data_IF_724999155938
#
_entry.id   IF_724999155938
#
_cell.length_a   1.000
_cell.length_b   1.000
_cell.length_c   1.000
_cell.angle_alpha   90.00
_cell.angle_beta   90.00
_cell.angle_gamma   90.00
#
_symmetry.space_group_name_H-M   'P 1'
#
loop_
_entity.id
_entity.type
_entity.pdbx_description
1 polymer ?
#
# COMPACT_ATOMS: atom_id res chain seq x y z
N UNK A 1 44.43 -7.97 32.62
CA UNK A 1 43.82 -7.49 31.72
C UNK A 1 45.52 -6.49 31.38
N UNK A 2 46.23 -6.95 30.14
CA UNK A 2 46.98 -5.89 29.87
C UNK A 2 47.16 -4.48 28.98
N UNK A 3 47.76 -3.51 29.06
CA UNK A 3 47.61 -2.42 29.19
C UNK A 3 47.83 -2.61 27.28
N UNK A 4 48.34 -3.19 26.40
CA UNK A 4 47.98 -3.39 24.91
C UNK A 4 46.79 -3.84 24.98
N UNK A 5 45.72 -4.60 25.43
CA UNK A 5 43.98 -4.41 25.14
C UNK A 5 43.58 -3.57 25.10
N UNK A 6 44.09 -2.19 25.86
CA UNK A 6 43.53 -0.88 25.97
C UNK A 6 43.98 -0.44 24.90
N UNK A 7 45.03 -0.22 24.38
CA UNK A 7 45.26 0.55 23.21
C UNK A 7 44.86 -0.07 21.43
N UNK A 8 44.86 -1.27 21.42
CA UNK A 8 44.31 -2.58 20.34
C UNK A 8 42.55 -2.28 20.28
N UNK A 9 42.10 -1.63 21.27
CA UNK A 9 40.34 -1.43 21.53
C UNK A 9 39.94 0.26 21.23
N UNK A 10 41.23 1.19 21.03
CA UNK A 10 40.96 2.27 21.29
C UNK A 10 41.15 3.04 20.02
N UNK A 11 41.33 2.28 19.14
CA UNK A 11 42.23 2.98 17.93
C UNK A 11 40.99 3.86 17.34
N UNK A 12 41.16 4.72 16.66
CA UNK A 12 40.47 5.98 16.02
C UNK A 12 39.70 5.44 15.18
N UNK A 13 40.34 4.81 14.09
CA UNK A 13 39.81 4.24 13.30
C UNK A 13 38.52 2.93 13.63
N UNK A 14 38.90 2.43 14.50
CA UNK A 14 37.50 1.77 15.07
C UNK A 14 36.01 2.47 15.51
N UNK A 15 36.74 3.30 15.96
CA UNK A 15 35.55 4.86 16.32
C UNK A 15 35.32 5.11 15.08
N UNK A 16 35.69 5.74 14.21
CA UNK A 16 35.20 6.70 12.94
C UNK A 16 34.38 5.23 12.77
N UNK A 17 35.09 4.50 12.02
CA UNK A 17 34.12 3.56 11.66
C UNK A 17 33.11 2.97 12.10
N UNK A 18 32.97 2.94 12.95
CA UNK A 18 31.85 2.60 13.97
C UNK A 18 30.53 4.11 13.83
N UNK A 19 31.23 5.40 13.24
CA UNK A 19 30.78 6.32 13.65
C UNK A 19 29.92 6.60 11.82
N UNK A 20 30.95 5.93 11.28
CA UNK A 20 30.69 6.09 9.37
C UNK A 20 29.64 5.29 9.80
N UNK A 21 29.55 4.04 10.47
CA UNK A 21 28.60 2.63 10.29
C UNK A 21 27.44 3.31 10.81
N UNK A 22 26.82 4.21 11.59
CA UNK A 22 26.03 5.13 12.49
C UNK A 22 25.48 6.07 11.32
N UNK A 23 26.26 6.56 10.78
CA UNK A 23 26.23 7.41 9.72
C UNK A 23 25.77 7.08 8.90
N UNK A 24 25.63 5.60 8.06
CA UNK A 24 25.45 5.47 6.91
C UNK A 24 23.68 5.60 6.69
N UNK A 25 22.86 6.34 5.61
CA UNK A 25 21.87 6.25 5.79
C UNK A 25 21.65 4.98 5.61
N UNK A 26 20.83 4.57 7.27
CA UNK A 26 19.79 3.63 7.32
C UNK A 26 18.93 3.28 5.72
N UNK A 27 19.19 1.83 5.22
CA UNK A 27 17.97 1.75 4.03
C UNK A 27 17.07 1.68 4.67
N UNK A 28 15.96 2.30 3.58
CA UNK A 28 15.19 2.48 4.22
C UNK A 28 14.05 1.48 4.00
N UNK A 29 13.88 0.40 4.72
CA UNK A 29 13.74 -1.07 4.77
C UNK A 29 12.26 -1.12 4.61
N UNK A 30 11.89 -0.68 3.11
CA UNK A 30 10.77 -0.89 2.74
C UNK A 30 10.15 -2.35 3.42
N UNK A 31 9.07 -2.00 4.16
CA UNK A 31 8.76 -3.13 4.41
C UNK A 31 7.65 -3.96 3.45
N UNK A 32 8.55 -4.70 2.40
CA UNK A 32 7.69 -5.07 1.47
C UNK A 32 7.31 -6.64 2.01
N UNK A 33 5.89 -6.31 2.10
CA UNK A 33 5.33 -8.04 2.80
C UNK A 33 5.27 -8.72 1.31
N UNK A 34 6.15 -9.67 1.35
CA UNK A 34 6.22 -10.84 0.50
C UNK A 34 4.62 -11.49 -0.16
N UNK A 35 3.94 -11.45 0.80
CA UNK A 35 2.44 -12.55 0.63
C UNK A 35 1.66 -11.48 -0.08
N UNK A 36 1.92 -10.47 -0.76
CA UNK A 36 1.71 -9.22 -1.40
C UNK A 36 1.99 -9.48 -3.42
N UNK A 37 1.67 -10.09 -4.05
CA UNK A 37 1.40 -9.74 -5.22
C UNK A 37 1.34 -8.65 -5.69
N UNK A 38 1.93 -8.00 -6.50
CA UNK A 38 1.99 -6.81 -7.55
C UNK A 38 1.85 -7.27 -9.07
N UNK A 39 1.09 -6.70 -9.63
CA UNK A 39 1.59 -6.40 -11.51
C UNK A 39 2.66 -5.66 -11.78
N UNK A 40 3.60 -6.61 -12.33
CA UNK A 40 4.46 -5.65 -13.36
C UNK A 40 4.09 -5.47 -14.48
N UNK A 41 4.66 -4.08 -14.94
CA UNK A 41 4.61 -3.50 -16.09
C UNK A 41 5.10 -3.62 -17.06
N UNK A 42 4.58 -3.61 -18.31
CA UNK A 42 6.16 -3.40 -19.58
C UNK A 42 6.58 -1.99 -19.40
N UNK A 43 7.50 -1.78 -20.28
CA UNK A 43 8.66 -0.17 -20.56
C UNK A 43 7.30 0.61 -20.91
N UNK A 44 5.87 0.06 -21.41
CA UNK A 44 4.66 1.17 -22.65
C UNK A 44 3.74 1.07 -21.25
N UNK A 45 3.84 0.82 -20.05
CA UNK A 45 3.27 0.74 -18.78
C UNK A 45 1.80 -0.05 -19.02
N UNK A 46 2.00 -1.09 -19.52
CA UNK A 46 0.89 -2.15 -20.10
C UNK A 46 1.19 -3.16 -19.20
N UNK A 47 0.49 -3.74 -18.21
CA UNK A 47 0.53 -4.97 -17.89
C UNK A 47 -0.49 -5.99 -17.64
N UNK A 48 -0.26 -7.52 -18.10
CA UNK A 48 -1.44 -8.45 -17.81
C UNK A 48 -1.02 -9.73 -17.18
N UNK A 49 -2.23 -10.24 -16.54
CA UNK A 49 -2.06 -11.37 -15.51
C UNK A 49 -3.31 -12.22 -15.42
N UNK A 50 -2.93 -13.39 -15.20
CA UNK A 50 -4.68 -14.09 -15.37
C UNK A 50 -4.38 -14.49 -13.88
N UNK A 51 -5.42 -14.29 -12.79
CA UNK A 51 -5.58 -14.63 -11.37
C UNK A 51 -6.90 -15.58 -11.30
N UNK A 52 -7.13 -16.19 -10.56
CA UNK A 52 -8.19 -16.89 -9.80
C UNK A 52 -8.28 -16.50 -8.19
N UNK A 53 -9.33 -15.87 -8.22
CA UNK A 53 -10.01 -15.14 -6.66
C UNK A 53 -10.04 -16.66 -5.91
N UNK A 54 -9.98 -16.82 -4.31
CA UNK A 54 -9.99 -17.75 -3.65
C UNK A 54 -11.23 -17.27 -3.21
N UNK A 55 -11.75 -18.33 -2.34
CA UNK A 55 -12.31 -18.39 -1.41
C UNK A 55 -11.99 -17.92 0.36
N UNK A 56 -13.16 -17.18 1.34
CA UNK A 56 -12.39 -17.28 2.28
C UNK A 56 -12.09 -18.39 2.99
N UNK A 57 -11.42 -17.79 3.43
CA UNK A 57 -9.97 -18.70 4.08
C UNK A 57 -11.23 -19.39 5.96
N UNK A 58 -11.18 -20.92 6.51
CA UNK A 58 -11.79 -21.21 7.57
C UNK A 58 -11.87 -20.39 8.71
N UNK A 59 -13.06 -20.08 9.08
CA UNK A 59 -13.04 -18.62 10.02
C UNK A 59 -13.71 -17.05 9.56
N UNK A 60 -13.35 -17.02 8.30
CA UNK A 60 -13.89 -16.14 7.93
C UNK A 60 -15.70 -15.77 6.92
N UNK A 61 -15.92 -14.95 7.13
CA UNK A 61 -16.98 -15.02 6.20
C UNK A 61 -17.01 -14.37 5.14
N UNK A 62 -15.90 -13.89 4.61
CA UNK A 62 -15.61 -13.03 3.86
C UNK A 62 -14.28 -13.15 3.04
N UNK A 63 -14.24 -13.38 1.48
CA UNK A 63 -12.91 -13.50 0.95
C UNK A 63 -12.61 -12.71 0.60
N UNK A 64 -12.77 -11.18 1.02
CA UNK A 64 -12.03 -9.95 0.71
C UNK A 64 -11.49 -9.05 2.28
N UNK A 65 -10.72 -8.22 2.41
CA UNK A 65 -10.76 -7.12 3.28
C UNK A 65 -10.90 -6.29 2.93
N UNK A 66 -11.64 -5.29 3.90
CA UNK A 66 -11.87 -4.07 2.95
C UNK A 66 -11.32 -3.01 3.91
N UNK A 67 -10.39 -1.78 3.47
CA UNK A 67 -9.21 -1.30 4.41
C UNK A 67 -9.39 -0.03 3.87
N UNK A 68 -9.08 1.10 4.39
CA UNK A 68 -9.02 2.83 4.24
C UNK A 68 -7.79 2.98 4.71
N UNK A 69 -7.23 3.91 3.61
CA UNK A 69 -5.55 4.20 3.99
C UNK A 69 -5.40 5.67 3.87
N UNK A 70 -4.63 6.52 4.29
CA UNK A 70 -4.28 7.56 4.22
C UNK A 70 -2.44 7.58 3.35
N UNK A 71 -2.49 8.38 2.24
CA UNK A 71 -1.04 8.45 1.01
C UNK A 71 -1.03 9.40 0.48
N UNK A 72 -0.23 10.63 1.69
CA UNK A 72 0.27 11.89 1.27
C UNK A 72 1.30 12.31 1.47
N UNK A 73 1.66 13.53 0.90
CA UNK A 73 2.72 14.38 1.04
C UNK A 73 2.81 15.27 1.98
N UNK A 74 2.78 16.14 2.82
CA UNK A 74 3.07 17.13 3.98
C UNK A 74 3.32 17.87 2.96
N UNK A 75 3.86 19.74 3.63
CA UNK A 75 4.41 20.83 3.39
C UNK A 75 5.97 20.38 3.24
N UNK A 76 6.46 19.71 3.74
CA UNK A 76 7.94 19.87 3.90
C UNK A 76 8.69 18.70 3.38
N UNK A 77 7.49 18.13 2.49
CA UNK A 77 7.76 16.64 2.22
C UNK A 77 7.73 15.65 2.86
N UNK A 78 7.81 15.45 4.02
CA UNK A 78 7.11 14.36 4.78
C UNK A 78 5.97 13.70 4.48
N UNK A 79 6.50 12.08 4.27
CA UNK A 79 5.02 11.45 3.88
C UNK A 79 4.37 10.81 5.14
N UNK A 80 2.78 11.01 4.81
CA UNK A 80 1.85 10.20 6.02
C UNK A 80 1.24 8.87 4.94
N UNK A 81 1.63 7.77 5.16
CA UNK A 81 1.19 6.71 4.79
C UNK A 81 1.00 5.63 6.16
N UNK A 82 -0.55 5.72 6.00
CA UNK A 82 -1.54 5.32 7.53
C UNK A 82 -2.50 4.31 6.98
N UNK A 83 -2.89 3.11 7.49
CA UNK A 83 -4.59 2.97 7.51
C UNK A 83 -5.49 3.69 8.65
N UNK A 84 -6.23 4.20 8.31
CA UNK A 84 -7.43 4.83 8.67
C UNK A 84 -8.57 4.11 9.44
N UNK A 85 -8.19 4.70 10.92
CA UNK A 85 -9.25 4.22 11.98
C UNK A 85 -10.87 4.07 11.56
N UNK A 86 -11.18 4.97 10.40
CA UNK A 86 -12.53 4.49 9.49
C UNK A 86 -12.83 3.04 9.30
N UNK A 87 -11.51 2.57 8.95
CA UNK A 87 -11.97 0.80 8.47
C UNK A 87 -12.48 0.05 9.70
N UNK A 88 -12.68 0.46 10.81
CA UNK A 88 -12.36 -0.27 12.40
C UNK A 88 -13.63 0.68 12.90
N UNK A 89 -14.61 1.75 12.29
CA UNK A 89 -15.47 2.75 12.20
C UNK A 89 -15.07 3.42 13.29
N UNK A 90 -13.72 3.50 13.60
CA UNK A 90 -13.65 4.42 14.47
C UNK A 90 -13.01 6.21 13.85
N UNK A 91 -13.16 6.95 14.63
CA UNK A 91 -12.62 8.49 14.71
C UNK A 91 -11.36 8.32 14.41
N UNK A 92 -11.34 9.54 13.02
CA UNK A 92 -9.89 9.05 12.48
C UNK A 92 -9.41 11.03 12.39
N UNK A 93 -8.06 11.43 12.56
CA UNK A 93 -7.33 12.27 12.47
C UNK A 93 -7.29 12.94 11.36
N UNK A 94 -7.17 12.32 10.52
CA UNK A 94 -7.38 13.39 9.50
C UNK A 94 -8.50 13.47 8.47
N UNK A 95 -9.22 12.45 8.81
CA UNK A 95 -10.44 12.36 8.55
C UNK A 95 -11.34 13.69 9.08
N UNK A 96 -10.86 14.24 10.32
CA UNK A 96 -11.22 15.11 11.27
C UNK A 96 -10.80 16.63 10.73
N UNK A 97 -9.23 16.33 10.17
CA UNK A 97 -8.86 17.77 9.81
C UNK A 97 -9.25 17.64 8.14
N UNK A 98 -9.66 17.05 7.58
CA UNK A 98 -9.83 16.82 6.14
C UNK A 98 -11.31 17.55 6.62
N UNK A 99 -11.97 17.08 7.19
CA UNK A 99 -13.76 17.88 7.45
C UNK A 99 -13.78 19.59 7.74
N UNK A 100 -12.40 19.55 8.60
CA UNK A 100 -12.33 21.09 9.55
C UNK A 100 -11.82 22.47 7.29
N UNK A 101 -10.95 21.17 7.04
CA UNK A 101 -10.24 22.01 5.90
C UNK A 101 -11.77 22.47 4.95
N UNK A 102 -11.93 21.30 4.36
CA UNK A 102 -13.92 21.27 3.60
C UNK A 102 -14.23 22.30 4.30
N UNK A 103 -15.02 22.75 5.29
CA UNK A 103 -15.75 23.25 6.27
C UNK A 103 -15.46 25.27 5.88
N UNK A 104 -14.03 25.14 5.93
CA UNK A 104 -13.51 26.66 5.54
C UNK A 104 -13.93 27.19 4.53
N UNK A 105 -14.56 26.67 3.34
CA UNK A 105 -14.99 27.23 2.03
C UNK A 105 -14.08 27.43 1.00
N UNK A 106 -12.99 27.45 1.39
CA UNK A 106 -11.54 28.07 0.74
C UNK A 106 -11.60 26.91 -0.41
N UNK A 107 -10.83 27.18 -1.77
CA UNK A 107 -10.19 26.18 -2.49
C UNK A 107 -9.15 25.89 -2.30
N UNK A 108 -8.05 26.26 -2.00
CA UNK A 108 -7.33 25.77 -1.47
C UNK A 108 -7.25 24.45 -0.51
N UNK A 109 -8.06 24.95 0.48
CA UNK A 109 -8.17 24.03 1.85
C UNK A 109 -8.97 22.64 0.96
N UNK A 110 -9.78 22.91 0.21
CA UNK A 110 -10.38 21.61 -0.40
C UNK A 110 -9.89 20.96 -1.25
N UNK A 111 -8.94 21.71 -1.99
CA UNK A 111 -7.66 20.81 -2.40
C UNK A 111 -6.66 20.07 -1.50
N UNK A 112 -5.71 20.53 -0.53
CA UNK A 112 -5.42 19.79 0.38
C UNK A 112 -6.15 18.82 1.03
N UNK A 113 -7.63 18.87 1.53
CA UNK A 113 -8.30 17.74 1.74
C UNK A 113 -8.68 16.95 0.75
N UNK A 114 -8.33 16.82 -0.57
CA UNK A 114 -8.61 16.33 -1.70
C UNK A 114 -7.37 15.09 -1.84
N UNK A 115 -5.92 15.98 -1.46
CA UNK A 115 -4.81 15.20 -2.06
C UNK A 115 -4.64 14.19 -0.42
N UNK A 116 -5.81 14.50 0.47
CA UNK A 116 -5.18 13.91 1.89
C UNK A 116 -6.33 12.80 1.89
N UNK A 117 -7.54 12.41 0.78
CA UNK A 117 -8.66 11.91 0.71
C UNK A 117 -8.36 10.21 1.27
N UNK A 118 -9.19 9.42 2.32
CA UNK A 118 -8.37 8.33 2.63
C UNK A 118 -8.78 7.53 0.72
N UNK A 119 -8.51 6.77 0.51
CA UNK A 119 -8.10 5.81 -0.45
C UNK A 119 -8.96 4.44 0.16
N UNK A 120 -9.79 4.07 -0.80
CA UNK A 120 -10.12 2.74 -0.61
C UNK A 120 -9.43 1.61 -1.16
N UNK A 121 -9.03 0.59 -0.15
CA UNK A 121 -8.40 -0.62 -0.83
C UNK A 121 -9.24 -1.94 -0.36
N UNK A 122 -8.78 -3.26 -1.26
CA UNK A 122 -9.81 -4.32 -1.35
C UNK A 122 -8.17 -5.47 -1.33
N UNK A 123 -8.53 -6.38 -0.23
CA UNK A 123 -7.37 -7.36 -0.13
C UNK A 123 -8.03 -8.57 -0.26
N UNK A 124 -7.97 -9.82 -1.00
CA UNK A 124 -8.09 -10.83 -1.22
C UNK A 124 -6.81 -12.07 -1.68
N UNK A 125 -7.19 -12.84 -1.13
CA UNK A 125 -6.75 -14.15 -1.78
C UNK A 125 -6.55 -14.54 -3.02
N UNK A 126 -5.55 -14.56 -4.27
CA UNK A 126 -5.17 -14.99 -4.98
C UNK A 126 -4.43 -16.10 -5.56
N UNK A 127 -5.11 -17.27 -6.98
CA UNK A 127 -3.75 -17.70 -7.51
C UNK A 127 -3.85 -17.18 -8.55
N UNK A 128 -1.65 -17.38 -8.88
CA UNK A 128 -1.49 -16.72 -9.87
C UNK A 128 -1.36 -17.67 -11.07
N UNK A 129 -2.73 -17.39 -11.90
CA UNK A 129 -2.75 -18.68 -12.73
C UNK A 129 -1.56 -18.29 -14.02
N UNK A 130 -1.40 -17.76 -14.54
CA UNK A 130 -0.28 -16.74 -15.61
C UNK A 130 0.03 -15.07 -15.23
N UNK A 131 1.39 -15.23 -15.27
CA UNK A 131 1.74 -13.97 -15.30
C UNK A 131 3.38 -13.90 -15.96
N UNK A 132 3.24 -13.28 -17.08
CA UNK A 132 4.27 -13.32 -18.05
C UNK A 132 5.55 -12.83 -17.94
N UNK A 133 5.68 -11.72 -16.89
CA UNK A 133 6.37 -11.15 -16.35
C UNK A 133 6.96 -11.09 -15.37
N UNK A 134 6.68 -12.64 -14.59
CA UNK A 134 7.11 -13.23 -13.20
C UNK A 134 6.61 -14.71 -12.98
N UNK A 135 7.21 -15.51 -14.13
CA UNK A 135 6.82 -16.74 -14.42
C UNK A 135 6.93 -17.83 -12.81
N UNK A 136 7.71 -17.21 -11.86
CA UNK A 136 7.83 -17.89 -10.85
C UNK A 136 6.67 -17.43 -9.79
N UNK A 137 6.18 -16.81 -10.32
CA UNK A 137 4.68 -16.36 -9.36
C UNK A 137 3.76 -17.67 -9.95
N UNK A 138 3.90 -18.17 -10.67
CA UNK A 138 2.51 -19.25 -11.65
C UNK A 138 2.46 -19.99 -10.43
N UNK A 139 1.32 -20.71 -10.42
CA UNK A 139 0.94 -21.46 -9.88
C UNK A 139 1.13 -21.42 -7.48
N UNK A 140 1.14 -20.06 -7.36
CA UNK A 140 1.29 -19.59 -6.01
C UNK A 140 0.02 -19.04 -5.69
N UNK A 141 0.17 -18.91 -4.44
CA UNK A 141 -1.12 -18.02 -3.76
C UNK A 141 -0.27 -16.59 -2.77
N UNK A 142 -0.96 -15.53 -3.13
CA UNK A 142 -0.83 -14.69 -2.60
C UNK A 142 -1.96 -13.68 -2.48
N UNK A 143 -1.94 -12.79 -1.80
CA UNK A 143 -2.87 -11.68 -1.38
C UNK A 143 -2.68 -10.79 -3.18
N UNK A 144 -3.69 -10.39 -2.94
CA UNK A 144 -3.87 -8.84 -4.18
C UNK A 144 -4.42 -7.73 -3.67
N UNK A 145 -4.29 -6.84 -3.63
CA UNK A 145 -4.69 -5.96 -3.16
C UNK A 145 -4.83 -4.79 -4.54
N UNK A 146 -6.19 -4.25 -4.38
CA UNK A 146 -6.97 -3.53 -5.52
C UNK A 146 -8.16 -2.26 -5.28
N UNK A 147 -8.34 -1.66 -6.19
CA UNK A 147 -9.29 -0.72 -5.85
C UNK A 147 -10.69 -0.78 -6.17
N UNK A 148 -11.48 0.22 -5.92
CA UNK A 148 -12.54 -0.03 -6.26
C UNK A 148 -13.44 -0.55 -7.90
N UNK A 149 -12.82 -0.43 -9.06
CA UNK A 149 -12.67 -0.54 -9.86
C UNK A 149 -12.98 -1.83 -10.02
N UNK A 150 -12.05 -2.66 -9.59
CA UNK A 150 -11.79 -4.35 -9.73
C UNK A 150 -12.55 -4.64 -8.95
N UNK A 151 -12.82 -4.16 -7.76
CA UNK A 151 -13.81 -4.91 -6.94
C UNK A 151 -15.42 -4.74 -7.20
N UNK A 152 -15.93 -3.62 -8.21
CA UNK A 152 -16.84 -3.50 -9.12
C UNK A 152 -17.14 -4.22 -10.09
N UNK A 153 -16.14 -4.41 -10.71
CA UNK A 153 -16.37 -5.80 -11.43
C UNK A 153 -16.22 -7.27 -10.91
N UNK A 154 -15.83 -7.56 -9.40
CA UNK A 154 -15.96 -8.58 -8.66
C UNK A 154 -17.84 -9.13 -8.47
N UNK A 155 -18.36 -7.69 -8.04
CA UNK A 155 -19.29 -7.63 -7.84
C UNK A 155 -20.66 -7.81 -9.09
N UNK A 156 -20.01 -7.09 -10.41
CA UNK A 156 -20.83 -6.87 -11.54
C UNK A 156 -21.04 -8.88 -11.97
N UNK A 157 -19.99 -9.23 -11.93
CA UNK A 157 -20.07 -10.81 -12.10
C UNK A 157 -21.20 -11.58 -11.04
N UNK A 158 -21.01 -11.21 -10.00
CA UNK A 158 -22.24 -11.69 -8.89
C UNK A 158 -23.70 -11.55 -8.83
N UNK A 159 -23.71 -10.39 -9.15
CA UNK A 159 -25.10 -9.30 -9.40
C UNK A 159 -24.96 -8.87 -10.80
N UNK A 160 -24.99 -9.89 -12.11
CA UNK A 160 -25.21 -8.83 -13.37
C UNK A 160 -26.28 -7.73 -13.53
N UNK A 161 -25.99 -6.90 -14.61
CA UNK A 161 -27.03 -6.21 -14.98
C UNK A 161 -28.36 -6.24 -15.79
N UNK A 162 -27.61 -7.26 -16.48
CA UNK A 162 -28.40 -7.71 -17.69
C UNK A 162 -29.59 -9.17 -17.16
N UNK A 163 -30.25 -9.42 -17.72
CA UNK A 163 -30.71 -10.88 -17.56
C UNK A 163 -30.88 -12.01 -18.24
N UNK A 164 -29.87 -11.73 -19.74
CA UNK A 164 -29.05 -13.06 -20.48
C UNK A 164 -27.91 -13.24 -19.44
N UNK A 165 -27.21 -12.57 -18.27
CA UNK A 165 -25.41 -12.64 -17.55
C UNK A 165 -26.61 -13.57 -16.47
N UNK A 166 -25.70 -15.10 -16.66
CA UNK A 166 -25.65 -15.92 -15.54
C UNK A 166 -25.12 -15.34 -14.63
N UNK A 167 -25.36 -15.57 -12.80
CA UNK A 167 -24.16 -15.23 -11.83
C UNK A 167 -23.23 -15.93 -11.53
N UNK A 168 -21.93 -15.38 -11.62
CA UNK A 168 -20.85 -16.51 -11.30
C UNK A 168 -20.15 -15.53 -9.85
N UNK A 169 -20.09 -16.95 -9.02
CA UNK A 169 -19.38 -16.44 -7.88
C UNK A 169 -17.73 -16.42 -8.26
N UNK A 170 -17.00 -15.10 -8.12
CA UNK A 170 -15.72 -15.25 -9.02
C UNK A 170 -14.62 -16.08 -7.60
N UNK A 171 -15.02 -16.62 -6.42
CA UNK A 171 -14.32 -16.74 -5.14
C UNK A 171 -14.66 -18.29 -5.41
N UNK A 172 -15.76 -18.64 -6.25
CA UNK A 172 -16.14 -20.54 -6.00
C UNK A 172 -14.79 -21.33 -7.13
N UNK A 173 -13.67 -22.12 -6.23
CA UNK A 173 -13.30 -22.50 -6.96
C UNK A 173 -13.57 -23.65 -7.87
N UNK A 174 -14.93 -23.96 -7.85
CA UNK A 174 -15.81 -25.39 -8.77
C UNK A 174 -16.25 -24.13 -9.88
N UNK A 175 -16.69 -23.52 -9.70
CA UNK A 175 -17.58 -22.94 -10.84
C UNK A 175 -17.64 -21.32 -11.10
N UNK A 176 -16.70 -20.68 -10.02
CA UNK A 176 -16.34 -19.31 -10.32
C UNK A 176 -15.05 -19.11 -11.65
N UNK A 177 -14.44 -17.78 -11.87
CA UNK A 177 -14.01 -17.69 -13.11
C UNK A 177 -12.62 -17.24 -12.43
N UNK A 178 -11.44 -17.09 -13.53
CA UNK A 178 -10.09 -16.81 -13.91
C UNK A 178 -10.51 -15.33 -14.25
N UNK A 179 -9.88 -14.30 -13.60
CA UNK A 179 -9.49 -12.82 -14.09
C UNK A 179 -8.46 -12.14 -14.68
N UNK A 180 -8.75 -11.71 -15.92
CA UNK A 180 -7.84 -11.34 -16.86
C UNK A 180 -7.79 -10.12 -16.29
N UNK A 181 -6.54 -9.64 -15.65
CA UNK A 181 -5.92 -8.22 -15.34
C UNK A 181 -5.09 -7.63 -16.54
N UNK A 182 -5.98 -7.07 -17.33
CA UNK A 182 -5.34 -5.82 -17.83
C UNK A 182 -5.17 -4.64 -17.81
N UNK A 183 -3.90 -3.95 -17.32
CA UNK A 183 -3.45 -2.66 -16.94
C UNK A 183 -3.23 -1.80 -18.03
N UNK A 184 -3.55 -0.65 -18.12
CA UNK A 184 -2.96 0.18 -19.42
C UNK A 184 -2.71 1.88 -18.72
N UNK A 185 -1.60 2.52 -19.13
CA UNK A 185 -1.62 3.80 -18.51
C UNK A 185 -2.04 4.55 -19.78
N UNK A 186 -3.69 5.07 -19.10
CA UNK A 186 -4.75 6.47 -19.52
C UNK A 186 -4.52 7.81 -18.65
N UNK A 187 -3.40 8.94 -19.58
CA UNK A 187 -3.67 10.03 -19.33
C UNK A 187 -2.61 10.37 -17.97
N UNK A 188 -2.14 8.91 -17.63
CA UNK A 188 -1.02 8.59 -16.60
C UNK A 188 -1.09 8.18 -15.58
N UNK A 189 -2.61 7.81 -15.50
CA UNK A 189 -3.07 6.66 -14.93
C UNK A 189 -3.65 5.22 -15.11
N UNK A 190 -3.04 3.87 -14.14
CA UNK A 190 -3.56 2.72 -14.50
C UNK A 190 -5.07 2.69 -14.79
N UNK A 191 -5.48 2.06 -15.76
CA UNK A 191 -6.73 1.74 -16.28
C UNK A 191 -6.88 0.23 -16.29
N UNK A 192 -7.78 -0.49 -15.49
CA UNK A 192 -8.42 -1.67 -15.45
C UNK A 192 -9.91 -2.16 -16.61
N UNK A 193 -9.94 -1.26 -17.02
CA UNK A 193 -11.37 -1.31 -17.76
C UNK A 193 -11.58 -2.54 -18.73
N UNK A 194 -10.34 -2.50 -19.10
CA UNK A 194 -10.61 -3.71 -20.39
C UNK A 194 -10.02 -4.75 -19.53
N UNK A 195 -10.16 -5.42 -18.19
CA UNK A 195 -9.64 -6.30 -17.32
C UNK A 195 -11.46 -6.86 -17.02
N UNK A 196 -11.70 -8.36 -17.34
CA UNK A 196 -12.79 -9.51 -17.69
C UNK A 196 -12.69 -10.33 -17.04
N UNK A 197 -13.77 -11.22 -16.87
CA UNK A 197 -13.80 -12.65 -16.32
C UNK A 197 -13.48 -13.44 -17.57
N UNK A 198 -12.61 -14.59 -17.14
CA UNK A 198 -13.66 -15.85 -18.28
C UNK A 198 -14.52 -16.64 -17.86
N UNK A 199 -15.06 -17.42 -18.85
CA UNK A 199 -16.03 -18.40 -18.81
C UNK A 199 -16.05 -19.06 -17.35
N UNK A 200 -16.91 -19.15 -16.65
CA UNK A 200 -16.76 -20.51 -15.61
C UNK A 200 -16.06 -21.25 -15.89
N UNK A 201 -15.47 -21.38 -15.22
CA UNK A 201 -14.24 -23.07 -15.06
C UNK A 201 -14.08 -23.31 -13.59
N UNK A 202 -13.83 -24.87 -13.50
CA UNK A 202 -12.80 -25.07 -12.53
C UNK A 202 -11.19 -24.72 -12.19
N UNK A 203 -10.80 -24.40 -10.85
CA UNK A 203 -9.62 -24.41 -10.72
C UNK A 203 -8.76 -25.38 -11.43
N UNK A 204 -9.13 -26.58 -10.59
CA UNK A 204 -8.52 -28.05 -10.92
C UNK A 204 -9.73 -28.96 -11.15
N UNK A 205 -9.54 -30.19 -11.73
CA UNK A 205 -10.66 -31.24 -12.24
C UNK A 205 -10.32 -31.81 -10.46
N UNK A 206 -9.02 -32.05 -10.21
CA UNK A 206 -8.96 -32.52 -8.96
C UNK A 206 -9.20 -32.07 -7.33
N UNK A 207 -10.27 -32.81 -6.83
CA UNK A 207 -10.64 -31.58 -5.61
C UNK A 207 -9.30 -31.83 -4.59
N UNK A 208 -8.83 -32.41 -4.37
CA UNK A 208 -7.69 -32.76 -3.67
C UNK A 208 -6.44 -31.18 -3.78
N UNK A 209 -6.30 -30.92 -5.42
CA UNK A 209 -5.44 -30.00 -5.02
C UNK A 209 -6.02 -28.37 -5.19
N UNK A 210 -7.29 -28.22 -5.62
CA UNK A 210 -8.20 -27.50 -4.64
C UNK A 210 -8.15 -27.02 -3.46
N UNK A 211 -8.05 -27.72 -2.45
CA UNK A 211 -7.97 -27.84 -1.22
C UNK A 211 -6.75 -27.42 -0.76
N UNK A 212 -5.95 -28.00 -0.84
CA UNK A 212 -4.56 -27.44 -1.16
C UNK A 212 -3.86 -26.59 -1.39
N UNK A 213 -5.05 -25.64 -2.58
CA UNK A 213 -4.70 -24.44 -2.92
C UNK A 213 -5.09 -23.37 -1.82
N UNK A 214 -6.40 -23.66 -1.73
CA UNK A 214 -7.25 -23.11 -0.79
C UNK A 214 -6.58 -23.11 0.90
N UNK A 215 -6.15 -23.69 1.35
CA UNK A 215 -5.60 -24.00 2.44
C UNK A 215 -4.26 -23.57 2.76
N UNK A 216 -3.54 -22.52 1.57
CA UNK A 216 -2.40 -21.66 1.57
C UNK A 216 -3.29 -20.19 1.87
N UNK A 217 -4.21 -19.79 1.54
CA UNK A 217 -4.64 -18.65 1.47
C UNK A 217 -4.84 -18.43 2.95
N UNK A 218 -4.01 -16.92 2.45
CA UNK A 218 -3.71 -15.95 4.17
C UNK A 218 -4.69 -15.48 5.01
N UNK A 219 -5.07 -15.33 6.00
CA UNK A 219 -5.89 -15.27 6.96
C UNK A 219 -6.15 -13.52 6.65
N UNK A 220 -7.41 -12.72 6.00
CA UNK A 220 -7.81 -11.40 5.91
C UNK A 220 -8.24 -10.60 7.06
N UNK A 221 -8.48 -11.10 8.17
CA UNK A 221 -8.81 -10.25 9.10
C UNK A 221 -7.55 -9.90 10.39
N UNK A 222 -6.65 -10.33 9.61
CA UNK A 222 -5.31 -8.86 10.04
C UNK A 222 -5.66 -7.74 9.66
N UNK A 223 -6.36 -7.46 8.17
CA UNK A 223 -5.96 -6.61 7.37
C UNK A 223 -7.18 -5.34 8.29
N UNK A 224 -8.11 -6.26 9.17
CA UNK A 224 -9.55 -5.55 9.63
C UNK A 224 -9.16 -5.87 11.09
N UNK A 225 -8.35 -6.14 11.77
CA UNK A 225 -8.09 -6.49 13.20
C UNK A 225 -8.08 -4.91 13.70
N UNK A 226 -8.42 -4.54 15.19
CA UNK A 226 -8.61 -3.30 15.54
C UNK A 226 -7.04 -3.30 16.05
N UNK A 227 -6.55 -4.36 16.57
CA UNK A 227 -5.26 -4.78 17.02
C UNK A 227 -3.92 -3.70 15.73
N UNK A 228 -4.42 -4.22 14.97
CA UNK A 228 -3.16 -3.67 13.45
C UNK A 228 -3.15 -2.50 12.84
N UNK A 229 -4.12 -0.99 13.86
CA UNK A 229 -3.98 0.24 13.67
C UNK A 229 -3.96 0.93 15.16
N UNK A 230 -3.70 1.92 14.76
CA UNK A 230 -2.33 2.77 15.42
C UNK A 230 -3.53 3.39 16.06
N UNK A 231 -3.53 3.64 17.42
CA UNK A 231 -4.16 4.71 18.25
C UNK A 231 -4.79 5.83 17.38
N UNK A 232 -5.27 6.59 17.93
CA UNK A 232 -5.79 7.96 17.53
C UNK A 232 -4.77 9.03 17.86
N UNK A 233 -4.39 8.93 19.43
CA UNK A 233 -3.34 10.16 19.68
C UNK A 233 -1.63 9.63 18.74
N UNK A 234 -1.54 8.51 18.34
CA UNK A 234 -0.10 8.41 17.50
C UNK A 234 0.04 8.43 16.18
N UNK A 235 -1.66 8.55 15.69
CA UNK A 235 -1.78 8.54 14.28
C UNK A 235 -1.70 10.01 13.88
N UNK A 236 -2.39 10.96 15.52
CA UNK A 236 -2.52 12.71 15.15
C UNK A 236 -0.91 12.96 16.01
N UNK A 237 -0.15 12.80 16.32
CA UNK A 237 0.98 13.18 16.45
C UNK A 237 1.99 12.75 15.51
N UNK A 238 1.79 12.07 14.50
CA UNK A 238 2.17 11.34 13.43
C UNK A 238 1.52 12.67 12.29
N UNK A 239 0.22 12.74 12.35
CA UNK A 239 -0.07 13.75 11.21
C UNK A 239 0.40 15.00 11.16
N UNK A 240 0.62 15.71 12.87
CA UNK A 240 0.88 16.73 13.30
C UNK A 240 2.75 17.03 12.90
N UNK A 241 3.48 15.62 13.28
CA UNK A 241 4.95 15.82 12.46
C UNK A 241 5.02 16.44 10.67
N UNK A 242 4.06 15.38 10.39
CA UNK A 242 4.13 15.46 8.59
C UNK A 242 3.95 17.13 8.47
N UNK A 243 2.71 17.24 8.62
CA UNK A 243 2.36 18.71 8.36
C UNK A 243 2.52 20.17 9.44
N UNK A 244 3.70 19.96 10.12
CA UNK A 244 4.15 20.91 11.08
C UNK A 244 5.15 21.33 10.61
N UNK A 245 6.35 19.84 10.06
CA UNK A 245 7.27 19.51 9.22
C UNK A 245 8.76 19.38 10.89
N UNK A 246 8.05 19.09 11.72
CA UNK A 246 8.91 18.84 13.50
C UNK A 246 9.63 18.12 13.32
N UNK A 247 10.81 17.45 12.72
CA UNK A 247 11.61 16.00 13.12
C UNK A 247 11.41 16.34 14.86
N UNK A 248 10.54 15.17 15.09
CA UNK A 248 11.45 14.53 16.32
C UNK A 248 12.45 14.20 16.53
N UNK A 249 13.43 15.01 16.67
CA UNK A 249 14.65 13.96 16.92
C UNK A 249 14.66 13.77 18.77
N UNK A 250 14.35 12.50 18.32
CA UNK A 250 14.29 11.95 20.20
C UNK A 250 15.45 12.80 21.17
N UNK A 251 14.72 13.17 21.74
CA UNK A 251 15.02 13.10 23.28
C UNK A 251 13.91 13.91 23.95
N UNK A 252 13.56 12.62 25.21
CA UNK A 252 12.75 13.53 26.35
C UNK A 252 14.05 14.20 27.00
N UNK A 253 13.70 15.88 26.93
CA UNK A 253 13.75 16.51 27.95
C UNK A 253 13.90 18.36 27.60
N UNK A 254 13.00 18.93 27.95
CA UNK A 254 12.74 20.33 28.36
C UNK A 254 12.48 21.57 27.52
N UNK A 255 11.63 22.52 28.13
CA UNK A 255 11.37 23.47 27.17
C UNK A 255 12.35 24.17 27.09
N UNK A 256 12.56 24.88 25.95
CA UNK A 256 12.14 26.90 25.86
C UNK A 256 12.15 27.45 24.55
N UNK A 257 11.42 28.42 24.23
CA UNK A 257 11.52 29.11 23.38
C UNK A 257 12.83 29.68 22.26
N UNK A 258 12.75 29.51 21.21
CA UNK A 258 12.82 31.00 20.49
C UNK A 258 12.81 31.09 18.89
N UNK A 259 12.34 31.90 18.50
CA UNK A 259 12.03 32.69 17.23
C UNK A 259 13.48 32.83 16.76
N UNK A 260 13.37 32.05 15.16
CA UNK A 260 14.30 32.69 14.38
C UNK A 260 14.77 32.51 13.25
N UNK A 261 14.61 32.97 11.91
CA UNK A 261 14.09 32.11 10.73
C UNK A 261 15.75 32.05 10.09
N UNK A 262 15.96 30.58 9.27
CA UNK A 262 17.48 31.01 8.92
C UNK A 262 16.84 30.41 6.94
N UNK A 263 17.76 31.31 6.36
CA UNK A 263 17.59 30.94 4.77
C UNK A 263 18.69 29.73 4.09
N UNK A 264 17.91 29.00 3.13
CA UNK A 264 18.69 28.56 2.03
C UNK A 264 19.64 27.80 1.79
N UNK A 265 20.11 26.77 1.67
CA UNK A 265 20.82 26.20 0.36
C UNK A 265 21.00 24.99 -0.01
N UNK A 266 20.62 24.73 -1.58
CA UNK A 266 20.27 23.59 -1.92
C UNK A 266 21.57 22.42 -2.69
N UNK A 267 21.43 21.57 -2.36
CA UNK A 267 22.19 20.40 -2.41
C UNK A 267 21.64 18.71 -3.25
N UNK A 268 22.41 18.24 -3.48
CA UNK A 268 21.74 17.06 -4.55
C UNK A 268 20.83 16.11 -4.66
N UNK A 269 19.64 15.92 -5.60
CA UNK A 269 18.75 15.20 -5.21
C UNK A 269 19.51 13.82 -6.35
N UNK A 270 19.93 12.27 -5.06
CA UNK A 270 19.89 11.44 -5.87
C UNK A 270 18.82 10.31 -6.48
N UNK A 271 18.87 9.78 -7.04
CA UNK A 271 17.28 9.34 -7.86
C UNK A 271 17.24 7.84 -7.37
N UNK A 272 17.02 7.61 -6.77
CA UNK A 272 16.30 6.09 -6.13
C UNK A 272 14.64 6.05 -6.82
N UNK A 273 14.67 4.92 -7.84
CA UNK A 273 13.65 4.32 -8.28
C UNK A 273 12.78 3.90 -7.97
N UNK A 274 11.28 4.53 -7.73
CA UNK A 274 10.04 3.99 -7.45
C UNK A 274 8.80 5.17 -8.06
N UNK A 275 8.88 4.05 -9.28
CA UNK A 275 8.78 4.70 -10.28
C UNK A 275 7.08 5.25 -10.80
N UNK A 276 6.37 4.60 -9.65
CA UNK A 276 4.98 4.50 -10.06
C UNK A 276 3.87 5.61 -8.84
N UNK A 277 5.04 6.37 -7.98
CA UNK A 277 4.60 7.70 -7.48
C UNK A 277 5.36 8.42 -8.23
N UNK A 278 6.93 8.41 -8.72
CA UNK A 278 7.24 9.01 -9.27
C UNK A 278 6.95 9.93 -10.25
N UNK A 279 6.09 9.49 -11.01
CA UNK A 279 5.38 9.58 -12.32
C UNK A 279 4.06 10.52 -12.06
N UNK A 280 3.84 9.87 -11.52
CA UNK A 280 2.62 11.21 -10.81
C UNK A 280 3.11 12.85 -10.63
N UNK A 281 4.35 12.99 -10.10
CA UNK A 281 4.90 14.11 -9.52
C UNK A 281 5.78 14.54 -10.82
N UNK A 282 6.44 14.15 -11.51
CA UNK A 282 6.70 15.19 -12.74
C UNK A 282 6.26 15.48 -13.59
N UNK A 283 4.97 14.87 -13.73
CA UNK A 283 3.21 15.90 -14.53
C UNK A 283 3.03 16.74 -13.72
N UNK A 284 3.23 17.21 -12.47
CA UNK A 284 2.12 18.03 -11.59
C UNK A 284 3.39 19.57 -10.91
N UNK A 285 4.87 19.14 -11.80
CA UNK A 285 5.89 20.28 -12.03
C UNK A 285 5.89 20.92 -13.07
N UNK A 286 5.01 20.67 -14.35
CA UNK A 286 5.43 20.91 -15.80
C UNK A 286 3.91 21.56 -15.95
N UNK A 287 2.91 22.03 -15.75
CA UNK A 287 1.97 23.00 -15.81
C UNK A 287 1.78 23.85 -14.60
#
# INVERSE_FOLDING_TARGET
MSLENIRKNNSLDKLLGAVQEENKPQEKKSYTDERLWKPELDKSGNGYAVLRFLPAVHGEELPWAKVYSHAFQGPTGQWYIENSLTTVNQKDPVSEYNTALWNTGAESDKEIARKQKRKLQYYSNVYVVTDPKNPHNEGKVFLFRYGKKIYDKLLAAMQPEFQDEQPVNPFDPFSGANFKLKIRKVAGFWNYDTSDFESSSKLFEDEAKVEAVCQKAYALKEFTAADNFKSYDELKTRLDIVLSGKTVVGNVAEDIQSETPVESKEAPITKSQDDDTMNYFEKLANQ
#
